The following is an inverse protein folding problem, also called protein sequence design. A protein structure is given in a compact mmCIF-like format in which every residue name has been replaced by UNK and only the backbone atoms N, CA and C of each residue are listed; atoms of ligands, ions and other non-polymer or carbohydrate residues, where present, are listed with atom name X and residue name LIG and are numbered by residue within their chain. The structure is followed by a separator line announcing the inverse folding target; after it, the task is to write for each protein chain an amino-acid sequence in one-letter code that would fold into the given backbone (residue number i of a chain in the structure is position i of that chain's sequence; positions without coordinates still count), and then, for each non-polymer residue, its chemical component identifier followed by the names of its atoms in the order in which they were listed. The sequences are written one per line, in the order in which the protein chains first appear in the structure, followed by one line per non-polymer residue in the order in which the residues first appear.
data_IF_222140129701
#
_entry.id   IF_222140129701
#
_cell.length_a   1.000
_cell.length_b   1.000
_cell.length_c   1.000
_cell.angle_alpha   90.00
_cell.angle_beta   90.00
_cell.angle_gamma   90.00
#
_symmetry.space_group_name_H-M   'P 1'
#
loop_
_entity.id
_entity.type
_entity.pdbx_description
1 polymer ?
#
# COMPACT_ATOMS: atom_id res chain seq x y z
N UNK A 1 48.95 0.03 32.23
CA UNK A 1 48.49 0.50 31.32
C UNK A 1 47.09 -0.33 31.15
N UNK A 2 46.32 0.16 31.66
CA UNK A 2 44.75 -0.44 31.67
C UNK A 2 43.75 0.11 30.46
N UNK A 3 43.62 0.12 29.41
CA UNK A 3 42.55 0.72 28.26
C UNK A 3 41.47 -0.19 29.26
N UNK A 4 40.22 0.97 29.29
CA UNK A 4 39.19 0.41 30.08
C UNK A 4 38.78 -0.39 29.07
N UNK A 5 38.13 -1.27 29.12
CA UNK A 5 37.13 -2.44 28.23
C UNK A 5 36.01 -1.62 27.83
N UNK A 6 35.88 -1.28 26.41
CA UNK A 6 35.66 -0.42 25.61
C UNK A 6 34.44 -1.05 24.80
N UNK A 7 33.47 -1.64 25.61
CA UNK A 7 32.07 -2.28 25.24
C UNK A 7 31.51 -2.07 23.91
N UNK A 8 31.70 -2.65 22.99
CA UNK A 8 31.23 -2.21 20.95
C UNK A 8 29.88 -1.88 21.62
N UNK A 9 29.34 -2.69 22.09
CA UNK A 9 27.69 -1.84 22.21
C UNK A 9 27.07 -0.78 23.13
N UNK A 10 28.20 -0.20 23.78
CA UNK A 10 28.20 1.05 24.17
C UNK A 10 28.58 1.93 23.36
N UNK A 11 29.71 2.05 22.04
CA UNK A 11 30.03 2.77 21.25
C UNK A 11 28.66 3.23 20.05
N UNK A 12 27.86 3.81 20.86
CA UNK A 12 26.69 4.36 19.70
C UNK A 12 27.25 5.10 18.19
N UNK A 13 28.92 5.22 18.16
CA UNK A 13 29.13 5.90 16.90
C UNK A 13 29.49 4.85 16.31
N UNK A 14 29.81 3.79 16.24
CA UNK A 14 29.74 2.57 15.40
C UNK A 14 28.47 2.27 14.33
N UNK A 15 27.61 3.03 15.14
CA UNK A 15 26.06 2.76 14.12
C UNK A 15 26.31 4.01 13.36
N UNK A 16 27.40 4.57 12.92
CA UNK A 16 27.31 5.24 11.44
C UNK A 16 26.59 4.54 10.71
N UNK A 17 25.40 5.38 10.20
CA UNK A 17 24.46 5.04 9.56
C UNK A 17 24.95 5.08 7.99
N UNK A 18 24.81 3.47 8.21
CA UNK A 18 25.23 2.80 6.82
C UNK A 18 24.42 2.98 5.55
N UNK A 19 25.00 2.97 4.59
CA UNK A 19 24.10 3.93 3.07
C UNK A 19 22.65 2.59 3.19
N UNK A 20 23.33 1.40 3.61
CA UNK A 20 22.57 -0.33 3.74
C UNK A 20 21.74 0.08 4.23
N UNK A 21 21.23 0.76 5.30
CA UNK A 21 20.00 1.23 6.25
C UNK A 21 18.57 1.59 5.53
N UNK A 22 18.97 2.48 4.72
CA UNK A 22 17.78 3.17 3.94
C UNK A 22 17.87 1.94 2.77
N UNK A 23 18.33 1.82 2.49
CA UNK A 23 18.16 0.28 1.36
C UNK A 23 17.55 -0.97 1.97
N UNK A 24 18.21 -1.35 2.82
CA UNK A 24 17.29 -2.53 3.67
C UNK A 24 15.90 -2.03 4.01
N UNK A 25 16.10 -1.00 4.17
CA UNK A 25 14.33 -0.26 4.85
C UNK A 25 13.29 -0.23 3.41
N UNK A 26 14.11 0.68 1.95
CA UNK A 26 13.31 0.07 1.02
C UNK A 26 12.94 -1.41 0.85
N UNK A 27 13.61 -2.30 0.76
CA UNK A 27 13.59 -3.50 0.12
C UNK A 27 12.98 -4.20 1.05
N UNK A 28 12.50 -3.83 2.32
CA UNK A 28 11.23 -4.61 3.09
C UNK A 28 10.29 -4.20 2.39
N UNK A 29 9.44 -2.36 2.31
CA UNK A 29 8.71 -2.43 1.97
C UNK A 29 8.20 -2.47 0.77
N UNK A 30 9.59 -2.77 -0.50
CA UNK A 30 9.18 -3.66 -1.42
C UNK A 30 8.57 -5.20 -1.34
N UNK A 31 9.40 -5.85 -0.60
CA UNK A 31 8.72 -7.28 -0.58
C UNK A 31 7.33 -7.22 0.19
N UNK A 32 6.70 -6.41 0.89
CA UNK A 32 5.34 -6.05 1.66
C UNK A 32 4.97 -5.86 0.59
N UNK A 33 5.27 -5.20 -0.64
CA UNK A 33 4.59 -4.59 -1.88
C UNK A 33 4.23 -5.63 -2.65
N UNK A 34 5.23 -6.03 -2.64
CA UNK A 34 4.87 -7.51 -4.06
C UNK A 34 3.79 -8.69 -2.94
N UNK A 35 3.93 -8.83 -1.77
CA UNK A 35 3.26 -9.92 -0.98
C UNK A 35 1.64 -8.84 -1.24
N UNK A 36 1.32 -8.22 -1.02
CA UNK A 36 -0.27 -7.68 -1.40
C UNK A 36 -0.42 -7.59 -2.35
N UNK A 37 0.21 -7.33 -3.83
CA UNK A 37 -0.69 -7.38 -5.04
C UNK A 37 -0.10 -9.11 -5.59
N UNK A 38 1.04 -10.14 -5.24
CA UNK A 38 0.50 -11.52 -5.42
C UNK A 38 -0.91 -12.11 -4.81
N UNK A 39 -0.93 -11.71 -3.39
CA UNK A 39 -1.92 -11.97 -2.58
C UNK A 39 -3.63 -11.31 -3.41
N UNK A 40 -3.83 -10.15 -4.12
CA UNK A 40 -4.63 -10.04 -4.62
C UNK A 40 -5.09 -10.82 -6.34
N UNK A 41 -3.47 -10.82 -6.43
CA UNK A 41 -3.45 -11.90 -8.16
C UNK A 41 -3.87 -13.43 -7.85
N UNK A 42 -3.47 -13.66 -6.70
CA UNK A 42 -3.94 -15.42 -6.60
C UNK A 42 -5.66 -15.42 -5.63
N UNK A 43 -5.88 -14.27 -5.28
CA UNK A 43 -7.00 -14.61 -4.50
C UNK A 43 -8.27 -14.21 -6.13
N UNK A 44 -7.50 -13.01 -7.24
CA UNK A 44 -8.53 -13.12 -8.18
C UNK A 44 -8.36 -14.16 -8.71
N UNK A 45 -7.29 -14.92 -9.54
CA UNK A 45 -7.03 -16.14 -10.23
C UNK A 45 -8.12 -17.35 -9.54
N UNK A 46 -8.69 -17.26 -8.34
CA UNK A 46 -9.20 -18.71 -8.12
C UNK A 46 -10.38 -18.44 -8.25
N UNK A 47 -10.73 -17.35 -7.54
CA UNK A 47 -12.60 -16.70 -7.88
C UNK A 47 -12.68 -16.65 -9.45
N UNK A 48 -11.79 -16.08 -9.79
CA UNK A 48 -11.94 -16.11 -11.53
C UNK A 48 -12.25 -16.83 -12.21
N UNK A 49 -11.48 -17.78 -11.77
CA UNK A 49 -11.61 -19.79 -12.27
C UNK A 49 -12.48 -19.98 -11.92
N UNK A 50 -13.48 -20.12 -10.79
CA UNK A 50 -14.46 -20.41 -10.31
C UNK A 50 -15.62 -19.75 -10.97
N UNK A 51 -15.87 -18.54 -11.17
CA UNK A 51 -16.71 -17.85 -12.11
C UNK A 51 -16.67 -18.13 -12.77
N UNK A 52 -15.60 -18.12 -13.77
CA UNK A 52 -15.73 -18.63 -14.79
C UNK A 52 -16.18 -20.56 -15.69
N UNK A 53 -15.51 -21.16 -14.46
CA UNK A 53 -16.42 -22.84 -14.48
C UNK A 53 -16.95 -23.21 -14.00
N UNK A 54 -17.99 -22.61 -13.13
CA UNK A 54 -18.94 -23.00 -12.72
C UNK A 54 -19.82 -22.54 -13.47
N UNK A 55 -20.83 -23.77 -13.70
CA UNK A 55 -21.62 -23.56 -14.51
C UNK A 55 -22.67 -22.67 -14.44
N UNK A 56 -23.73 -21.84 -15.59
CA UNK A 56 -24.84 -20.99 -14.63
C UNK A 56 -25.93 -21.84 -13.81
N UNK A 57 -25.83 -21.80 -12.50
CA UNK A 57 -27.01 -22.36 -11.54
C UNK A 57 -27.85 -22.40 -12.22
N UNK A 58 -28.67 -23.62 -12.93
CA UNK A 58 -29.86 -24.02 -13.89
C UNK A 58 -31.00 -22.99 -13.25
N UNK A 59 -31.48 -22.20 -14.32
CA UNK A 59 -32.52 -21.48 -14.19
C UNK A 59 -33.43 -21.37 -12.92
N UNK A 60 -32.91 -20.86 -11.42
CA UNK A 60 -33.83 -20.15 -10.54
C UNK A 60 -35.09 -19.46 -11.89
N UNK A 61 -37.00 -20.10 -11.41
CA UNK A 61 -37.45 -19.63 -12.00
C UNK A 61 -37.60 -18.27 -11.56
N UNK A 62 -38.05 -17.11 -12.53
CA UNK A 62 -37.92 -15.62 -12.42
C UNK A 62 -38.82 -15.72 -10.65
N UNK A 63 -38.08 -15.60 -9.86
CA UNK A 63 -39.27 -14.75 -8.67
C UNK A 63 -39.25 -13.17 -9.53
N UNK A 64 -39.77 -12.86 -9.88
CA UNK A 64 -40.33 -11.13 -10.37
C UNK A 64 -39.61 -10.17 -10.08
N UNK A 65 -38.20 -9.97 -10.04
CA UNK A 65 -37.88 -8.90 -9.58
C UNK A 65 -37.42 -8.06 -11.39
N UNK A 66 -37.78 -6.89 -11.63
CA UNK A 66 -37.83 -6.28 -12.69
C UNK A 66 -36.58 -6.57 -13.36
N UNK A 67 -36.59 -6.86 -14.77
CA UNK A 67 -35.55 -6.74 -15.99
C UNK A 67 -34.92 -5.67 -16.11
N UNK A 68 -33.91 -5.10 -15.21
CA UNK A 68 -33.63 -3.73 -15.92
C UNK A 68 -32.57 -3.13 -14.42
N UNK A 69 -33.08 -3.40 -12.98
CA UNK A 69 -32.66 -2.83 -12.08
C UNK A 69 -31.91 -3.54 -10.80
N UNK A 70 -32.41 -4.74 -10.42
CA UNK A 70 -31.29 -5.72 -10.17
C UNK A 70 -30.07 -6.36 -10.49
N UNK A 71 -29.99 -6.20 -11.64
CA UNK A 71 -29.26 -7.04 -12.13
C UNK A 71 -27.99 -5.73 -12.48
N UNK A 72 -28.23 -4.60 -12.64
CA UNK A 72 -26.75 -3.52 -12.43
C UNK A 72 -26.23 -3.10 -11.03
N UNK A 73 -26.99 -3.45 -10.37
CA UNK A 73 -26.91 -3.11 -8.68
C UNK A 73 -25.64 -3.49 -8.07
N UNK A 74 -25.49 -5.11 -8.15
CA UNK A 74 -23.80 -5.44 -8.28
C UNK A 74 -22.99 -4.79 -8.58
N UNK A 75 -22.88 -5.08 -9.56
CA UNK A 75 -21.39 -4.17 -10.43
C UNK A 75 -21.24 -2.64 -9.98
N UNK A 76 -22.47 -1.61 -10.37
CA UNK A 76 -22.73 -0.52 -9.54
C UNK A 76 -21.96 -0.65 -8.23
N UNK A 77 -22.44 -1.29 -7.40
CA UNK A 77 -21.53 -1.34 -5.89
C UNK A 77 -20.16 -1.56 -5.94
N UNK A 78 -19.45 -2.42 -6.82
CA UNK A 78 -18.38 -3.25 -7.33
C UNK A 78 -17.20 -1.92 -7.75
N UNK A 79 -18.27 -0.99 -8.60
CA UNK A 79 -17.73 0.04 -9.75
C UNK A 79 -17.24 0.93 -8.33
N UNK A 80 -18.70 1.38 -7.68
CA UNK A 80 -18.64 2.49 -6.75
C UNK A 80 -17.45 2.14 -5.45
N UNK A 81 -17.18 1.46 -4.94
CA UNK A 81 -16.66 0.57 -4.12
C UNK A 81 -15.36 1.06 -4.62
N UNK A 82 -14.63 0.31 -5.84
CA UNK A 82 -13.83 0.39 -6.10
C UNK A 82 -12.82 1.93 -6.91
N UNK A 83 -13.82 2.87 -7.15
CA UNK A 83 -13.42 3.84 -7.45
C UNK A 83 -13.25 5.06 -6.30
N UNK A 84 -14.12 4.70 -5.27
CA UNK A 84 -13.93 5.18 -3.81
C UNK A 84 -12.82 5.07 -3.08
N UNK A 85 -12.76 3.81 -2.87
CA UNK A 85 -11.40 2.96 -2.72
C UNK A 85 -10.13 3.72 -2.98
N UNK A 86 -9.65 4.05 -4.22
CA UNK A 86 -9.05 4.51 -4.82
C UNK A 86 -8.82 6.21 -4.82
N UNK A 87 -9.56 6.72 -4.63
CA UNK A 87 -9.58 8.28 -4.48
C UNK A 87 -9.37 8.18 -3.02
N UNK A 88 -10.20 7.42 -1.28
CA UNK A 88 -9.92 7.40 -0.35
C UNK A 88 -8.28 7.06 -0.30
N UNK A 89 -7.77 5.74 -1.11
CA UNK A 89 -6.32 5.90 -0.88
C UNK A 89 -5.29 6.51 -0.93
N UNK A 90 -5.71 7.89 -2.11
CA UNK A 90 -4.89 8.70 -2.46
C UNK A 90 -5.01 9.46 -1.38
N UNK A 91 -6.26 10.77 -0.91
CA UNK A 91 -6.11 11.16 -0.04
C UNK A 91 -5.73 10.54 1.19
N UNK A 92 -6.06 9.82 1.47
CA UNK A 92 -5.47 9.47 2.76
C UNK A 92 -3.73 9.20 3.20
N UNK A 93 -3.13 8.64 1.97
CA UNK A 93 -1.95 8.59 1.75
C UNK A 93 -1.20 10.06 2.05
N UNK A 94 -1.98 10.76 0.82
CA UNK A 94 -1.68 12.54 1.41
C UNK A 94 -1.62 13.16 2.68
N UNK A 95 -2.77 12.98 3.67
CA UNK A 95 -3.14 13.30 4.53
C UNK A 95 -2.27 12.78 5.42
N UNK A 96 -2.32 11.71 5.43
CA UNK A 96 -0.80 10.83 6.21
C UNK A 96 0.68 11.28 6.37
N UNK A 97 0.67 11.51 5.12
CA UNK A 97 2.14 11.98 4.99
C UNK A 97 2.45 13.50 5.40
N UNK A 98 1.55 14.67 5.02
CA UNK A 98 1.63 15.64 5.83
C UNK A 98 1.52 15.55 7.19
N UNK A 99 0.70 15.14 8.06
CA UNK A 99 0.88 14.44 9.52
C UNK A 99 2.10 14.14 9.93
N UNK A 100 2.80 13.22 9.02
CA UNK A 100 4.09 12.36 9.48
C UNK A 100 5.32 13.83 9.22
N UNK A 101 4.88 14.84 8.12
CA UNK A 101 5.99 15.94 8.03
C UNK A 101 5.81 17.00 9.22
N UNK A 102 4.37 17.03 10.04
CA UNK A 102 4.23 17.94 10.80
C UNK A 102 4.92 17.52 12.25
N UNK A 103 4.94 16.64 12.33
CA UNK A 103 5.48 15.22 13.74
C UNK A 103 6.61 15.51 13.49
N UNK A 104 7.46 15.23 12.49
CA UNK A 104 9.19 15.30 12.14
C UNK A 104 9.66 17.50 12.09
N UNK A 105 8.80 18.23 11.92
CA UNK A 105 8.91 19.44 11.56
C UNK A 105 8.79 19.70 13.29
N UNK A 106 8.23 19.36 14.16
CA UNK A 106 8.08 19.31 15.76
C UNK A 106 9.02 19.15 16.46
N UNK A 107 10.63 17.98 15.82
CA UNK A 107 11.26 17.60 16.39
C UNK A 107 12.12 18.27 16.47
N UNK A 108 12.27 19.62 15.47
CA UNK A 108 13.57 20.67 15.45
C UNK A 108 14.74 20.02 14.92
N UNK A 109 14.89 18.75 14.48
CA UNK A 109 16.08 17.53 14.05
C UNK A 109 16.71 18.73 12.55
N UNK A 110 17.82 18.92 12.46
CA UNK A 110 18.33 19.69 11.47
C UNK A 110 19.06 18.42 10.67
N UNK A 111 18.51 18.56 9.36
CA UNK A 111 18.87 17.17 8.27
C UNK A 111 20.39 18.09 7.40
N UNK A 112 21.04 18.08 6.83
CA UNK A 112 22.01 18.21 5.79
C UNK A 112 21.53 17.77 4.70
N UNK A 113 21.33 19.30 3.91
CA UNK A 113 20.88 19.15 2.41
C UNK A 113 21.62 19.36 1.43
N UNK A 114 22.05 18.57 0.44
CA UNK A 114 21.15 18.28 0.06
C UNK A 114 21.28 16.14 0.34
N UNK A 115 20.25 15.83 0.84
CA UNK A 115 19.61 14.55 1.26
C UNK A 115 20.17 13.24 0.47
N UNK A 116 21.53 12.35 0.84
CA UNK A 116 21.70 11.49 0.15
C UNK A 116 21.28 10.39 1.10
N UNK A 117 21.71 9.41 0.31
CA UNK A 117 21.27 7.62 0.54
C UNK A 117 22.29 7.32 2.02
N UNK A 118 23.37 8.27 2.14
CA UNK A 118 24.00 8.35 2.90
C UNK A 118 23.82 9.13 4.23
N UNK A 119 22.55 9.88 4.31
CA UNK A 119 21.63 10.65 5.28
C UNK A 119 21.86 9.70 6.62
N UNK A 120 22.51 10.15 7.64
CA UNK A 120 22.42 10.03 8.86
C UNK A 120 20.90 9.44 9.43
N UNK A 121 20.60 8.58 9.57
CA UNK A 121 19.27 7.76 10.19
C UNK A 121 19.21 7.58 11.70
N UNK A 122 18.99 9.19 11.72
CA UNK A 122 18.87 9.56 13.28
C UNK A 122 17.41 8.76 13.72
N UNK A 123 17.17 8.78 15.08
CA UNK A 123 15.78 8.28 15.79
C UNK A 123 14.48 9.05 14.97
N UNK A 124 14.21 10.14 14.74
CA UNK A 124 13.25 10.89 14.64
C UNK A 124 13.54 10.93 12.67
N UNK A 125 14.03 10.54 12.04
CA UNK A 125 14.19 10.42 10.35
C UNK A 125 13.55 8.72 10.27
N UNK A 126 14.49 8.19 11.16
CA UNK A 126 14.07 6.57 11.22
C UNK A 126 12.21 6.40 12.00
N UNK A 127 12.14 7.51 12.68
CA UNK A 127 10.66 7.50 12.64
C UNK A 127 9.45 8.27 11.79
N UNK A 128 10.38 8.92 11.38
CA UNK A 128 9.73 9.58 9.67
C UNK A 128 9.37 8.45 8.77
N UNK A 129 10.41 7.91 8.49
CA UNK A 129 10.50 6.68 7.65
C UNK A 129 9.51 5.59 7.96
N UNK A 130 9.56 4.80 9.08
CA UNK A 130 8.37 3.97 9.80
C UNK A 130 7.34 4.33 9.39
N UNK A 131 6.88 5.68 10.14
CA UNK A 131 5.65 5.89 9.92
C UNK A 131 5.34 6.18 8.71
N UNK A 132 5.95 6.84 7.88
CA UNK A 132 5.22 6.70 6.23
C UNK A 132 5.37 5.31 5.43
N UNK A 133 6.29 4.44 5.75
CA UNK A 133 6.08 2.77 5.62
C UNK A 133 4.72 2.28 5.88
N UNK A 134 3.97 2.70 7.35
CA UNK A 134 2.82 2.29 7.59
C UNK A 134 1.57 2.70 7.00
N UNK A 135 2.10 4.11 6.45
CA UNK A 135 0.56 4.76 6.11
C UNK A 135 0.44 4.46 4.92
N UNK A 136 1.95 3.84 3.65
CA UNK A 136 2.45 3.44 2.87
C UNK A 136 1.10 1.79 2.54
N UNK A 137 1.22 0.81 3.51
CA UNK A 137 0.48 -0.28 3.71
C UNK A 137 -0.44 0.27 3.93
N UNK A 138 -0.86 1.02 4.51
CA UNK A 138 -2.70 1.34 5.15
C UNK A 138 -3.37 1.56 3.69
N UNK A 139 -2.65 2.57 2.78
CA UNK A 139 -2.93 2.86 1.39
C UNK A 139 -2.83 2.19 0.49
N UNK A 140 -2.65 1.19 0.49
CA UNK A 140 -2.38 0.05 -0.40
C UNK A 140 -3.42 -0.83 -0.10
N UNK A 141 -3.70 -1.18 1.31
CA UNK A 141 -4.74 -2.32 1.71
C UNK A 141 -6.10 -1.90 1.18
N UNK A 142 -6.07 -0.70 0.87
CA UNK A 142 -7.85 0.17 0.68
C UNK A 142 -7.88 0.02 -0.78
N UNK A 143 -7.04 -0.08 -1.69
CA UNK A 143 -7.63 -0.98 -3.14
C UNK A 143 -7.27 -2.13 -3.33
N UNK A 144 -6.67 -2.78 -2.45
CA UNK A 144 -6.44 -4.79 -2.10
C UNK A 144 -7.84 -5.03 -2.10
N UNK A 145 -8.62 -4.64 -0.91
CA UNK A 145 -9.48 -4.62 0.11
C UNK A 145 -11.19 -4.36 -1.05
N UNK A 146 -10.85 -3.43 -1.17
CA UNK A 146 -11.93 -3.10 -2.94
C UNK A 146 -11.46 -4.62 -4.22
N UNK A 147 -10.61 -4.60 -4.67
CA UNK A 147 -10.32 -5.44 -6.01
C UNK A 147 -10.86 -6.68 -4.71
N UNK A 148 -10.53 -7.13 -3.95
CA UNK A 148 -10.87 -8.70 -3.14
C UNK A 148 -12.61 -8.63 -3.56
N UNK A 149 -13.00 -7.50 -2.75
CA UNK A 149 -14.01 -7.61 -2.56
C UNK A 149 -15.02 -7.89 -4.29
N UNK A 150 -14.38 -7.08 -5.24
CA UNK A 150 -15.08 -7.23 -6.41
C UNK A 150 -14.81 -8.38 -6.76
N UNK A 151 -13.40 -9.29 -6.17
CA UNK A 151 -13.69 -10.80 -6.91
C UNK A 151 -14.34 -11.73 -6.00
N UNK A 152 -14.90 -10.77 -5.04
CA UNK A 152 -16.12 -11.85 -4.58
C UNK A 152 -17.47 -11.72 -4.79
N UNK A 153 -17.72 -10.24 -5.41
CA UNK A 153 -18.66 -9.66 -6.07
C UNK A 153 -19.08 -10.61 -7.78
N UNK A 154 -17.99 -10.59 -8.39
CA UNK A 154 -17.81 -11.59 -9.58
C UNK A 154 -18.24 -13.16 -9.51
N UNK A 155 -18.39 -13.88 -8.30
CA UNK A 155 -18.77 -14.89 -8.28
C UNK A 155 -20.23 -14.90 -7.96
N UNK A 156 -20.88 -13.56 -7.32
CA UNK A 156 -22.31 -13.84 -6.76
C UNK A 156 -23.34 -13.38 -8.47
N UNK A 157 -22.67 -12.11 -9.19
CA UNK A 157 -23.58 -11.48 -9.82
C UNK A 157 -23.87 -12.36 -11.35
N UNK A 158 -22.79 -13.11 -11.91
CA UNK A 158 -22.55 -14.02 -12.80
C UNK A 158 -22.13 -13.39 -14.00
N UNK A 159 -21.82 -11.80 -13.86
CA UNK A 159 -21.01 -10.94 -14.39
C UNK A 159 -19.49 -10.34 -14.53
N UNK A 160 -18.17 -11.47 -14.53
CA UNK A 160 -17.17 -11.57 -14.07
C UNK A 160 -16.50 -10.44 -14.97
N UNK A 161 -16.82 -9.82 -16.03
CA UNK A 161 -16.34 -9.21 -16.45
C UNK A 161 -15.90 -7.70 -16.67
N UNK A 162 -16.72 -7.34 -15.63
CA UNK A 162 -16.77 -6.15 -15.10
C UNK A 162 -16.16 -5.60 -13.61
N UNK A 163 -16.53 -6.98 -12.71
CA UNK A 163 -15.38 -6.89 -11.59
C UNK A 163 -13.93 -7.38 -11.62
N UNK A 164 -14.01 -7.69 -13.53
CA UNK A 164 -12.08 -8.47 -13.21
C UNK A 164 -11.67 -6.51 -13.88
N UNK A 165 -12.71 -6.04 -14.39
CA UNK A 165 -12.01 -4.76 -15.33
C UNK A 165 -11.64 -3.62 -14.03
N UNK A 166 -12.36 -3.77 -12.35
CA UNK A 166 -12.36 -2.54 -11.27
C UNK A 166 -11.28 -3.29 -10.63
N UNK A 167 -10.81 -4.69 -10.25
CA UNK A 167 -10.01 -5.53 -9.79
C UNK A 167 -8.73 -4.70 -10.76
N UNK A 168 -8.42 -5.21 -12.07
CA UNK A 168 -7.29 -4.62 -12.58
C UNK A 168 -6.66 -2.99 -12.23
N UNK A 169 -8.04 -2.06 -12.56
CA UNK A 169 -7.75 -0.78 -12.02
C UNK A 169 -7.38 -0.63 -10.76
N UNK A 170 -7.74 -1.65 -9.40
CA UNK A 170 -7.20 -1.42 -8.26
C UNK A 170 -6.07 -2.01 -8.17
N UNK A 171 -5.39 -3.00 -8.52
CA UNK A 171 -4.26 -3.49 -8.80
C UNK A 171 -3.45 -2.77 -9.60
N UNK A 172 -3.76 -1.82 -10.26
CA UNK A 172 -2.85 -0.44 -10.93
C UNK A 172 -2.66 0.22 -10.14
N UNK A 173 -3.53 0.49 -9.48
CA UNK A 173 -3.87 1.55 -9.02
C UNK A 173 -2.52 1.24 -7.34
N UNK A 174 -2.60 0.49 -6.85
CA UNK A 174 -1.82 -0.82 -6.03
C UNK A 174 -0.11 0.01 -6.91
N UNK A 175 -0.15 -0.54 -8.11
CA UNK A 175 1.44 -0.94 -8.65
C UNK A 175 2.07 0.31 -9.08
N UNK A 176 1.00 1.66 -9.04
CA UNK A 176 1.73 3.25 -8.84
C UNK A 176 2.18 3.30 -7.43
N UNK A 177 1.92 3.30 -6.27
CA UNK A 177 2.44 2.81 -5.27
C UNK A 177 3.31 2.32 -4.71
N UNK A 178 4.11 1.91 -5.67
CA UNK A 178 5.89 1.23 -5.78
C UNK A 178 6.75 2.05 -4.97
N UNK A 179 7.07 1.60 -3.53
CA UNK A 179 8.21 2.20 -3.02
C UNK A 179 9.61 1.96 -3.56
N UNK A 180 9.94 3.33 -3.72
CA UNK A 180 11.33 4.11 -4.54
C UNK A 180 12.28 4.34 -2.77
N UNK A 181 13.64 4.50 -3.34
CA UNK A 181 14.59 5.10 -2.64
C UNK A 181 14.50 6.88 -2.85
N UNK A 182 14.36 7.15 -4.19
CA UNK A 182 13.84 8.67 -4.65
C UNK A 182 12.85 8.99 -3.52
N UNK A 183 11.65 8.55 -3.29
CA UNK A 183 10.55 8.81 -2.70
C UNK A 183 10.83 9.00 -1.27
N UNK A 184 11.57 8.33 -0.69
CA UNK A 184 11.98 8.16 0.76
C UNK A 184 12.73 9.49 0.87
N UNK A 185 13.90 9.52 0.19
CA UNK A 185 15.05 10.82 -0.14
C UNK A 185 14.38 11.77 0.12
N UNK A 186 13.14 12.30 -1.26
CA UNK A 186 12.69 13.41 -1.53
C UNK A 186 11.44 13.89 -0.01
N UNK A 187 11.04 12.56 0.57
CA UNK A 187 10.56 13.06 1.96
C UNK A 187 11.11 13.36 2.95
N UNK A 188 12.51 13.36 3.10
CA UNK A 188 13.17 13.51 4.07
C UNK A 188 13.59 14.85 3.73
N UNK A 189 14.07 15.21 2.67
CA UNK A 189 13.84 16.28 2.22
C UNK A 189 12.69 17.43 2.10
N UNK A 190 11.44 17.13 1.85
CA UNK A 190 10.09 17.78 2.48
C UNK A 190 10.53 18.19 3.68
N UNK A 191 10.55 16.97 4.58
CA UNK A 191 10.21 16.95 6.10
C UNK A 191 11.22 18.20 6.37
N UNK A 192 12.41 18.04 5.82
CA UNK A 192 13.38 19.19 6.86
C UNK A 192 13.07 20.76 6.18
N UNK A 193 12.20 21.10 5.46
CA UNK A 193 11.92 22.66 4.99
C UNK A 193 10.82 23.07 6.36
#
# INVERSE_FOLDING_TARGET
MNDPVRNPYLNREAAASSPDQLRGFVRTNQIIWFALIQGTVLITAILGYMSFTSEPLAERPPDAMPAGLGDYVLPMVGVTFGVGAIVVSLVLTRMLRQTAINKFAACNESVQRPVDENVPLTHAVTQLLSASSAMSIVGMAIPEGAAVLNAVLMLIDGQPLIHLCVIIVCVAAIAVQFPTTQKKLDLIEAASR
#
